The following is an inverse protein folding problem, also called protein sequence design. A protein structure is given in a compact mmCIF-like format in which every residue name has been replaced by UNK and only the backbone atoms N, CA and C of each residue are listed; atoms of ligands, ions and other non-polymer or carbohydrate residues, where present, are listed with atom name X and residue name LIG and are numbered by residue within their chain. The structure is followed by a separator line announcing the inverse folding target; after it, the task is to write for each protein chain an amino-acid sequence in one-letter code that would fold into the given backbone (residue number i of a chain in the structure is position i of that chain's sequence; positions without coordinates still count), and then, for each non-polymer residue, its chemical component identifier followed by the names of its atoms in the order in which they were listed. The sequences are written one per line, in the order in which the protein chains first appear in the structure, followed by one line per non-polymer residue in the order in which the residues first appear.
data_IF_567823993686
#
_entry.id   IF_567823993686
#
_cell.length_a   1.000
_cell.length_b   1.000
_cell.length_c   1.000
_cell.angle_alpha   90.00
_cell.angle_beta   90.00
_cell.angle_gamma   90.00
#
_symmetry.space_group_name_H-M   'P 1'
#
loop_
_entity.id
_entity.type
_entity.pdbx_description
1 polymer ?
#
# COMPACT_ATOMS: atom_id res chain seq x y z
N UNK A 1 56.74 -8.34 3.06
CA UNK A 1 57.49 -9.00 2.11
C UNK A 1 56.88 -8.77 0.47
N UNK A 2 57.58 -8.53 -0.22
CA UNK A 2 58.11 -8.61 -1.17
C UNK A 2 56.51 -8.98 -2.56
N UNK A 3 56.27 -8.16 -3.49
CA UNK A 3 55.44 -8.67 -4.86
C UNK A 3 56.17 -9.11 -6.01
N UNK A 4 55.74 -10.11 -6.93
CA UNK A 4 55.94 -10.60 -7.66
C UNK A 4 55.70 -10.03 -9.26
N UNK A 5 56.39 -9.51 -9.77
CA UNK A 5 56.26 -9.00 -10.99
C UNK A 5 56.20 -10.35 -12.18
N UNK A 6 55.34 -10.43 -12.98
CA UNK A 6 55.95 -11.57 -14.43
C UNK A 6 55.45 -10.24 -15.71
N UNK A 7 56.80 -10.38 -16.68
CA UNK A 7 57.16 -10.02 -17.57
C UNK A 7 55.96 -10.73 -19.41
N UNK A 8 55.82 -9.64 -19.92
CA UNK A 8 55.47 -9.55 -21.12
C UNK A 8 56.42 -10.40 -22.10
N UNK A 9 56.20 -11.13 -23.07
CA UNK A 9 56.80 -11.28 -25.02
C UNK A 9 56.18 -10.33 -25.67
N UNK A 10 56.54 -9.32 -26.14
CA UNK A 10 58.00 -9.24 -27.69
C UNK A 10 56.74 -9.60 -29.30
N UNK A 11 56.55 -8.13 -29.40
CA UNK A 11 56.57 -8.30 -31.15
C UNK A 11 57.15 -9.24 -32.01
N UNK A 12 56.69 -9.45 -32.87
CA UNK A 12 57.38 -9.88 -34.50
C UNK A 12 56.25 -9.38 -35.53
N UNK A 13 56.85 -8.54 -36.29
CA UNK A 13 56.34 -7.96 -37.76
C UNK A 13 57.15 -9.30 -38.56
N UNK A 14 56.31 -9.53 -39.40
CA UNK A 14 56.82 -9.90 -40.72
C UNK A 14 55.46 -9.25 -41.98
N UNK A 15 56.33 -8.58 -42.65
CA UNK A 15 55.95 -7.84 -44.07
C UNK A 15 55.40 -9.09 -45.66
N UNK A 16 54.57 -8.23 -46.26
CA UNK A 16 54.49 -8.31 -47.68
C UNK A 16 54.41 -9.68 -47.98
N UNK A 17 53.32 -9.50 -49.23
CA UNK A 17 53.37 -9.26 -50.45
C UNK A 17 52.12 -9.22 -51.03
N UNK A 18 52.16 -8.01 -52.16
CA UNK A 18 50.65 -8.12 -53.00
C UNK A 18 50.49 -8.99 -54.21
N UNK A 19 48.94 -10.10 -54.28
CA UNK A 19 48.72 -9.62 -55.41
C UNK A 19 47.03 -9.65 -55.93
N UNK A 20 47.31 -8.47 -56.71
CA UNK A 20 45.99 -7.89 -57.38
C UNK A 20 44.82 -9.41 -58.02
N UNK A 21 43.68 -9.71 -57.41
CA UNK A 21 42.93 -10.47 -58.39
C UNK A 21 41.38 -9.78 -58.04
N UNK A 22 40.44 -9.01 -58.79
CA UNK A 22 39.77 -8.69 -58.97
C UNK A 22 38.14 -9.51 -59.18
N UNK A 23 37.92 -10.00 -57.80
CA UNK A 23 36.75 -10.40 -58.01
C UNK A 23 35.28 -9.69 -57.64
N UNK A 24 34.44 -10.14 -58.29
CA UNK A 24 33.21 -9.57 -58.34
C UNK A 24 32.46 -10.24 -57.00
N UNK A 25 32.15 -9.70 -55.86
CA UNK A 25 31.23 -10.41 -54.77
C UNK A 25 30.15 -9.63 -54.90
N UNK A 26 29.18 -10.32 -55.25
CA UNK A 26 27.84 -10.06 -55.30
C UNK A 26 27.43 -9.85 -53.81
N UNK A 27 27.14 -8.64 -52.83
CA UNK A 27 26.89 -8.61 -51.46
C UNK A 27 25.20 -8.97 -51.46
N UNK A 28 25.03 -10.61 -50.78
CA UNK A 28 23.37 -10.46 -50.51
C UNK A 28 23.75 -10.08 -49.23
N UNK A 29 23.01 -9.08 -49.18
CA UNK A 29 22.41 -8.10 -47.85
C UNK A 29 21.68 -9.38 -47.22
N UNK A 30 21.83 -10.28 -46.77
CA UNK A 30 20.95 -11.67 -45.67
C UNK A 30 20.46 -9.83 -44.25
N UNK A 31 19.09 -9.49 -44.47
CA UNK A 31 18.51 -9.32 -43.47
C UNK A 31 18.52 -10.14 -42.30
N UNK A 32 19.27 -9.90 -41.13
CA UNK A 32 19.32 -10.38 -40.09
C UNK A 32 18.20 -9.55 -39.59
N UNK A 33 16.69 -10.29 -39.49
CA UNK A 33 15.44 -9.80 -38.90
C UNK A 33 15.95 -9.88 -37.48
N UNK A 34 15.88 -8.78 -36.57
CA UNK A 34 16.18 -9.74 -35.24
C UNK A 34 15.13 -10.09 -34.92
N UNK A 35 14.92 -11.27 -34.51
CA UNK A 35 13.90 -12.18 -33.96
C UNK A 35 13.52 -11.13 -32.71
N UNK A 36 12.19 -11.01 -32.58
CA UNK A 36 11.94 -10.07 -31.34
C UNK A 36 12.40 -10.90 -30.03
N UNK A 37 13.39 -10.29 -29.30
CA UNK A 37 13.67 -10.97 -28.20
C UNK A 37 12.20 -10.80 -27.31
N UNK A 38 12.43 -12.35 -27.31
CA UNK A 38 10.90 -12.87 -25.92
C UNK A 38 10.68 -12.09 -25.03
N UNK A 39 9.92 -11.68 -24.59
CA UNK A 39 9.83 -10.67 -23.44
C UNK A 39 10.10 -11.57 -22.08
N UNK A 40 11.03 -11.44 -21.91
CA UNK A 40 11.98 -12.14 -20.44
C UNK A 40 10.40 -12.14 -19.52
N UNK A 41 10.26 -13.17 -18.86
CA UNK A 41 9.10 -13.11 -17.95
C UNK A 41 9.75 -12.24 -16.41
N UNK A 42 9.15 -11.66 -16.52
CA UNK A 42 9.43 -11.16 -14.91
C UNK A 42 9.46 -11.73 -13.89
N UNK A 43 10.64 -12.14 -13.17
CA UNK A 43 10.62 -13.25 -12.65
C UNK A 43 10.28 -12.94 -10.84
N UNK A 44 9.49 -13.73 -10.42
CA UNK A 44 8.28 -13.81 -9.07
C UNK A 44 9.74 -12.92 -8.25
N UNK A 45 9.17 -12.00 -7.50
CA UNK A 45 9.89 -11.35 -6.40
C UNK A 45 9.74 -12.17 -5.31
N UNK A 46 11.29 -12.28 -4.70
CA UNK A 46 11.64 -13.00 -3.64
C UNK A 46 12.36 -12.40 -2.55
N UNK A 47 11.46 -12.46 -1.30
CA UNK A 47 12.00 -11.11 0.00
C UNK A 47 12.83 -12.34 0.75
N UNK A 48 13.31 -11.36 1.44
CA UNK A 48 14.29 -11.69 2.62
C UNK A 48 14.10 -10.60 4.03
N UNK A 49 13.83 -11.04 4.79
CA UNK A 49 13.24 -10.47 5.87
C UNK A 49 15.09 -9.29 6.76
N UNK A 50 14.23 -7.79 6.74
CA UNK A 50 15.19 -7.44 7.04
C UNK A 50 14.84 -6.60 8.96
N UNK A 51 15.45 -7.40 10.02
CA UNK A 51 15.18 -7.95 11.22
C UNK A 51 15.60 -6.17 12.09
N UNK A 52 16.00 -5.18 11.20
CA UNK A 52 17.46 -4.30 12.06
C UNK A 52 16.01 -3.12 11.25
N UNK A 53 15.33 -2.99 10.61
CA UNK A 53 14.41 -1.52 10.15
C UNK A 53 12.91 -1.83 11.15
N UNK A 54 12.06 -0.77 11.54
CA UNK A 54 13.43 0.19 11.45
C UNK A 54 14.38 0.82 12.83
N UNK A 55 14.72 1.96 12.79
CA UNK A 55 16.04 1.81 13.57
C UNK A 55 15.02 1.98 14.89
N UNK A 56 15.66 1.70 16.10
CA UNK A 56 15.22 2.22 17.30
C UNK A 56 14.52 3.60 17.40
N UNK A 57 13.78 4.34 18.06
CA UNK A 57 13.17 5.25 18.16
C UNK A 57 13.64 6.33 19.16
N UNK A 58 13.70 7.41 18.95
CA UNK A 58 14.31 8.13 19.83
C UNK A 58 13.21 8.43 21.27
N UNK A 59 13.55 9.18 22.13
CA UNK A 59 12.75 9.58 23.59
C UNK A 59 11.48 8.46 24.39
N UNK A 60 12.63 7.19 24.19
CA UNK A 60 11.26 6.31 24.55
C UNK A 60 10.30 5.69 24.09
N UNK A 61 10.21 6.03 22.92
CA UNK A 61 9.19 6.39 21.92
C UNK A 61 8.60 4.86 21.62
N UNK A 62 7.48 4.23 21.80
CA UNK A 62 7.04 2.88 21.48
C UNK A 62 5.36 3.00 20.26
N UNK A 63 5.21 2.34 19.58
CA UNK A 63 4.42 2.37 18.32
C UNK A 63 3.02 1.69 19.33
N UNK A 64 1.90 2.10 18.88
CA UNK A 64 1.00 1.60 18.78
C UNK A 64 0.28 0.55 17.58
N UNK A 65 -0.85 -0.14 17.87
CA UNK A 65 -1.21 -0.72 16.01
C UNK A 65 -0.82 0.15 15.48
N UNK A 66 -0.44 -0.53 13.99
CA UNK A 66 -0.38 0.28 13.00
C UNK A 66 -1.04 0.23 11.68
N UNK A 67 -1.89 1.41 11.74
CA UNK A 67 -3.19 1.39 10.96
C UNK A 67 -2.76 1.41 9.55
N UNK A 68 -1.64 2.07 8.54
CA UNK A 68 -1.44 1.98 7.50
C UNK A 68 0.16 2.62 7.44
N UNK A 69 0.58 2.38 6.09
CA UNK A 69 1.81 2.41 5.91
C UNK A 69 1.59 2.84 4.19
N UNK A 70 2.92 3.48 3.82
CA UNK A 70 2.54 4.17 2.59
C UNK A 70 4.39 4.45 1.94
N UNK A 71 4.37 4.57 0.94
CA UNK A 71 5.74 5.13 0.69
C UNK A 71 5.84 6.55 -0.70
N UNK A 72 6.16 7.04 0.20
CA UNK A 72 6.30 8.51 -0.60
C UNK A 72 7.15 8.75 -1.91
N UNK A 73 6.81 9.77 -3.11
CA UNK A 73 7.81 10.10 -4.28
C UNK A 73 9.32 10.09 -4.10
N UNK A 74 9.74 9.97 -2.71
CA UNK A 74 11.40 9.96 -2.72
C UNK A 74 11.67 8.73 -2.28
N UNK A 75 11.06 8.21 -2.30
CA UNK A 75 11.04 6.75 -0.99
C UNK A 75 10.95 6.66 0.40
N UNK A 76 10.07 7.62 1.02
CA UNK A 76 10.30 7.40 2.17
C UNK A 76 9.41 7.10 2.84
N UNK A 77 9.44 6.04 3.73
CA UNK A 77 8.47 5.61 4.14
C UNK A 77 7.43 6.34 5.44
N UNK A 78 6.40 6.00 5.36
CA UNK A 78 5.14 7.19 6.37
C UNK A 78 4.21 6.03 6.85
N UNK A 79 4.10 5.88 8.32
CA UNK A 79 3.34 5.66 8.71
C UNK A 79 2.14 5.95 9.65
N UNK A 80 0.56 5.47 10.11
CA UNK A 80 0.42 5.52 11.26
C UNK A 80 0.15 4.97 11.65
N UNK A 81 0.04 5.05 13.35
CA UNK A 81 0.02 4.10 14.20
C UNK A 81 -1.52 4.43 14.99
N UNK A 82 -1.99 3.78 16.07
CA UNK A 82 -2.77 4.06 17.26
C UNK A 82 -2.04 4.38 18.68
N UNK A 83 -1.78 5.34 18.94
CA UNK A 83 -1.04 5.56 20.67
C UNK A 83 -2.03 5.29 21.54
N UNK A 84 -3.50 5.40 21.26
CA UNK A 84 -4.41 5.00 22.12
C UNK A 84 -4.87 3.69 22.41
N UNK A 85 -4.11 2.73 21.63
CA UNK A 85 -3.76 0.96 21.54
C UNK A 85 -2.72 1.04 22.05
N UNK A 86 -1.82 1.62 22.48
CA UNK A 86 -1.16 1.37 24.14
C UNK A 86 -1.86 1.10 25.14
N UNK A 87 -1.54 -0.47 26.17
CA UNK A 87 -2.05 -0.50 27.42
C UNK A 87 -1.06 0.58 28.33
N UNK A 88 -1.83 0.42 29.58
CA UNK A 88 -0.83 0.92 30.72
C UNK A 88 0.43 0.57 30.96
N UNK A 89 1.21 -0.51 31.07
CA UNK A 89 2.27 -1.21 31.32
C UNK A 89 2.85 -1.11 30.15
N UNK A 90 2.19 -0.91 29.15
CA UNK A 90 2.92 0.13 27.73
C UNK A 90 3.60 0.99 27.68
N UNK A 91 2.69 2.38 28.33
CA UNK A 91 2.95 3.26 28.20
C UNK A 91 3.24 4.07 29.48
N UNK A 92 4.10 3.05 30.35
CA UNK A 92 3.95 3.19 32.10
C UNK A 92 5.01 4.47 32.38
N UNK A 93 6.19 5.22 31.57
CA UNK A 93 6.48 6.45 31.78
C UNK A 93 5.50 7.66 31.65
N UNK A 94 4.71 7.62 31.01
CA UNK A 94 3.63 8.90 30.83
C UNK A 94 2.78 8.83 31.92
N UNK A 95 2.36 7.49 32.73
CA UNK A 95 1.53 7.62 33.96
C UNK A 95 1.54 8.84 35.13
N UNK A 96 0.60 8.97 35.99
CA UNK A 96 0.40 10.03 36.89
C UNK A 96 -0.15 9.00 38.01
N UNK A 97 0.79 8.64 39.34
CA UNK A 97 2.22 8.64 38.97
C UNK A 97 2.81 7.49 37.76
N UNK A 98 3.82 7.87 37.13
CA UNK A 98 4.87 6.72 36.28
C UNK A 98 5.21 5.30 37.18
N UNK A 99 4.63 4.53 36.15
CA UNK A 99 4.67 2.42 36.48
C UNK A 99 6.00 2.72 36.30
N UNK A 100 6.80 3.13 35.44
CA UNK A 100 8.05 2.57 34.81
C UNK A 100 9.08 3.88 34.04
N UNK A 101 10.32 3.24 33.84
CA UNK A 101 10.99 4.07 33.11
C UNK A 101 11.05 4.53 31.21
N UNK A 102 10.19 3.20 31.24
CA UNK A 102 9.61 3.40 29.48
C UNK A 102 8.32 3.27 29.61
N UNK A 103 7.56 3.09 28.49
CA UNK A 103 8.16 4.32 27.28
C UNK A 103 6.72 5.00 27.01
N UNK A 104 7.14 6.20 26.37
CA UNK A 104 6.11 7.32 25.63
C UNK A 104 5.11 6.45 24.50
N UNK A 105 4.45 6.85 24.03
CA UNK A 105 3.49 7.13 22.94
C UNK A 105 4.22 7.79 22.09
N UNK A 106 4.84 7.33 20.88
CA UNK A 106 4.99 7.98 19.80
C UNK A 106 3.97 8.73 19.13
N UNK A 107 4.27 9.75 18.57
CA UNK A 107 2.81 10.74 17.66
C UNK A 107 2.70 9.86 16.64
N UNK A 108 1.30 10.07 16.10
CA UNK A 108 0.59 9.37 15.01
C UNK A 108 1.27 9.01 14.15
N UNK A 109 1.92 9.75 13.50
CA UNK A 109 2.23 9.77 12.30
C UNK A 109 3.89 9.74 12.36
N UNK A 110 4.46 9.24 12.03
CA UNK A 110 6.27 8.96 11.66
C UNK A 110 6.63 8.45 9.49
N UNK A 111 7.47 9.33 9.31
CA UNK A 111 8.27 9.74 8.15
C UNK A 111 9.92 8.75 8.33
N UNK A 112 10.03 7.87 8.37
CA UNK A 112 11.27 7.32 7.80
C UNK A 112 12.29 7.36 6.62
N UNK A 113 13.45 7.42 6.22
CA UNK A 113 14.21 7.08 5.07
C UNK A 113 14.22 5.19 4.77
N UNK A 114 14.45 5.01 3.60
CA UNK A 114 14.91 3.60 3.39
C UNK A 114 15.67 2.56 4.75
N UNK A 115 16.35 3.62 5.26
CA UNK A 115 17.35 2.88 6.21
C UNK A 115 16.72 2.41 7.51
N UNK A 116 15.81 3.13 7.34
CA UNK A 116 14.73 3.41 8.91
C UNK A 116 15.13 4.25 10.42
N UNK A 117 15.96 5.65 9.15
CA UNK A 117 16.22 6.94 10.51
C UNK A 117 14.88 7.15 10.12
N UNK A 118 14.44 7.53 11.70
CA UNK A 118 12.89 8.55 11.95
C UNK A 118 13.54 9.98 10.85
N UNK A 119 12.40 10.43 10.69
CA UNK A 119 13.11 11.95 9.92
C UNK A 119 11.93 12.62 10.17
N UNK A 120 10.40 12.82 10.45
CA UNK A 120 9.38 13.36 10.91
C UNK A 120 8.52 12.40 12.11
N UNK A 121 7.77 13.21 12.47
CA UNK A 121 7.15 12.86 13.61
C UNK A 121 5.92 13.88 14.10
N UNK A 122 4.75 13.81 13.91
CA UNK A 122 3.28 14.63 14.25
C UNK A 122 2.14 14.35 14.49
N UNK A 123 1.20 14.39 14.54
CA UNK A 123 -0.42 14.42 14.83
C UNK A 123 -0.96 14.60 15.99
N UNK A 124 -1.99 14.33 16.03
CA UNK A 124 -2.64 14.28 17.30
C UNK A 124 -3.84 15.14 16.68
N UNK A 125 -4.73 15.77 18.06
CA UNK A 125 -5.15 16.90 17.94
C UNK A 125 -4.52 18.44 17.83
N UNK A 126 -5.00 19.65 17.18
CA UNK A 126 -4.37 20.66 16.72
C UNK A 126 -5.47 21.64 16.37
N UNK A 127 -5.57 22.69 15.95
CA UNK A 127 -6.26 23.96 15.29
C UNK A 127 -6.97 24.13 14.36
N UNK A 128 -8.26 23.98 14.52
CA UNK A 128 -8.95 23.76 13.00
C UNK A 128 -9.33 22.55 12.21
N UNK A 129 -9.10 21.59 12.69
CA UNK A 129 -9.59 20.28 12.45
C UNK A 129 -10.09 19.11 13.84
N UNK A 130 -10.72 18.71 13.46
CA UNK A 130 -10.85 17.17 14.76
C UNK A 130 -9.97 16.09 14.49
N UNK A 131 -9.26 15.78 15.35
CA UNK A 131 -8.07 14.36 15.12
C UNK A 131 -9.18 12.86 15.11
N UNK A 132 -8.63 12.35 14.38
CA UNK A 132 -9.43 11.37 13.83
C UNK A 132 -9.62 10.13 15.82
N UNK A 133 -10.68 9.23 16.16
CA UNK A 133 -11.01 9.01 17.04
C UNK A 133 -9.62 7.74 17.13
N UNK A 134 -9.82 6.72 15.79
CA UNK A 134 -9.08 5.46 15.60
C UNK A 134 -8.38 5.66 14.41
N UNK A 135 -7.21 5.87 14.45
CA UNK A 135 -6.53 6.17 12.96
C UNK A 135 -6.19 4.99 12.30
N UNK A 136 -6.55 5.02 11.01
CA UNK A 136 -6.49 4.02 9.90
C UNK A 136 -5.37 4.02 8.37
N UNK A 137 -6.14 4.81 7.44
CA UNK A 137 -5.20 5.01 6.21
C UNK A 137 -4.66 6.16 6.53
N UNK A 138 -3.23 5.92 5.68
CA UNK A 138 -2.70 7.08 5.43
C UNK A 138 -1.61 6.89 3.74
N UNK A 139 -1.96 8.05 3.43
CA UNK A 139 -1.67 8.67 2.05
C UNK A 139 -1.02 9.38 1.76
N UNK A 140 0.44 9.77 0.85
CA UNK A 140 1.24 10.61 0.77
C UNK A 140 1.05 10.81 -0.73
N UNK A 141 0.60 12.22 -1.18
CA UNK A 141 0.39 12.71 -2.78
C UNK A 141 1.64 12.97 -3.01
N UNK A 142 1.70 13.05 -5.01
CA UNK A 142 2.95 13.93 -5.53
C UNK A 142 2.89 15.08 -5.01
N UNK A 143 2.22 15.85 -4.59
CA UNK A 143 2.32 17.64 -4.23
C UNK A 143 2.94 17.75 -3.00
N UNK A 144 3.17 16.58 -2.17
CA UNK A 144 3.77 16.26 -0.97
C UNK A 144 2.68 16.56 0.43
N UNK A 145 1.28 16.13 0.33
CA UNK A 145 0.14 15.88 1.09
C UNK A 145 0.16 14.86 1.90
N UNK A 146 -0.34 14.84 3.06
CA UNK A 146 -0.51 13.87 3.62
C UNK A 146 -2.15 13.71 3.81
N UNK A 147 -2.59 12.42 3.46
CA UNK A 147 -4.22 12.08 3.70
C UNK A 147 -4.08 11.18 5.08
N UNK A 148 -5.01 11.34 5.70
CA UNK A 148 -5.10 10.57 6.69
C UNK A 148 -6.56 10.36 6.61
N UNK A 149 -7.23 8.79 7.01
CA UNK A 149 -8.73 8.80 7.71
C UNK A 149 -8.47 8.11 9.38
N UNK A 150 -9.58 7.83 9.30
CA UNK A 150 -10.23 6.93 10.70
C UNK A 150 -10.80 5.88 10.75
N UNK A 151 -11.29 4.99 11.34
CA UNK A 151 -11.96 4.30 11.79
C UNK A 151 -12.77 4.44 13.06
N UNK A 152 -12.80 4.99 14.01
CA UNK A 152 -13.96 5.37 14.79
C UNK A 152 -15.65 5.90 14.61
N UNK A 153 -16.75 5.05 15.38
CA UNK A 153 -17.88 5.29 15.03
C UNK A 153 -18.33 6.85 14.37
N UNK A 154 -17.29 7.64 15.36
CA UNK A 154 -17.72 9.27 14.26
C UNK A 154 -16.06 9.64 13.56
N UNK A 155 -15.80 9.01 12.66
CA UNK A 155 -14.29 9.20 12.33
C UNK A 155 -14.96 9.27 10.73
N UNK A 156 -15.97 10.02 10.69
CA UNK A 156 -16.56 10.18 8.91
C UNK A 156 -15.87 11.15 8.03
N UNK A 157 -14.51 11.11 8.31
CA UNK A 157 -13.73 12.36 7.64
C UNK A 157 -12.40 12.11 6.87
N UNK A 158 -11.91 12.73 5.91
CA UNK A 158 -9.96 12.22 5.88
C UNK A 158 -9.77 13.63 6.19
N UNK A 159 -8.45 14.02 6.30
CA UNK A 159 -7.67 15.02 6.62
C UNK A 159 -6.50 15.40 6.29
N UNK A 160 -6.54 16.26 5.59
CA UNK A 160 -4.94 16.79 4.19
C UNK A 160 -3.54 17.77 5.05
N UNK A 161 -2.74 17.42 5.41
CA UNK A 161 -1.46 17.86 5.66
C UNK A 161 -0.83 17.80 5.06
N UNK A 162 0.31 19.38 5.26
CA UNK A 162 1.81 19.31 4.78
C UNK A 162 2.57 17.95 5.37
N UNK A 163 3.80 17.76 4.62
CA UNK A 163 4.44 16.97 5.11
C UNK A 163 5.10 17.25 6.81
N UNK A 164 5.10 18.33 7.20
CA UNK A 164 5.59 18.92 8.34
C UNK A 164 3.95 18.92 9.76
N UNK A 165 2.79 18.31 8.92
CA UNK A 165 2.15 18.31 10.02
C UNK A 165 0.49 19.32 10.38
N UNK A 166 1.11 20.56 8.78
CA UNK A 166 0.00 21.74 8.95
C UNK A 166 -0.74 21.12 8.26
N UNK A 167 -1.96 21.80 9.23
CA UNK A 167 -3.44 21.31 8.51
C UNK A 167 -3.79 22.00 7.46
N UNK A 168 -4.25 21.18 6.35
CA UNK A 168 -4.72 21.62 4.79
C UNK A 168 -6.27 22.35 4.90
N UNK A 169 -6.74 20.97 5.25
CA UNK A 169 -8.60 20.59 4.56
C UNK A 169 -9.12 19.28 5.51
N UNK A 170 -10.05 18.97 5.34
CA UNK A 170 -11.19 18.16 5.72
C UNK A 170 -11.99 18.30 4.53
N UNK A 171 -12.07 16.40 3.98
CA UNK A 171 -13.53 16.72 3.50
C UNK A 171 -14.46 15.53 4.51
N UNK A 172 -15.52 15.76 4.51
CA UNK A 172 -16.38 14.99 5.74
C UNK A 172 -16.64 15.99 7.20
N UNK A 173 -17.34 14.98 8.17
CA UNK A 173 -17.05 15.91 9.24
C UNK A 173 -16.94 14.80 10.55
N UNK A 174 -16.17 14.88 11.90
CA UNK A 174 -16.45 13.89 12.56
C UNK A 174 -17.70 13.53 13.40
N UNK A 175 -18.65 13.01 12.64
CA UNK A 175 -19.99 13.02 13.46
C UNK A 175 -20.74 12.15 12.51
N UNK A 176 -21.50 11.44 13.29
CA UNK A 176 -22.39 10.54 12.66
C UNK A 176 -22.64 10.61 11.35
N UNK A 177 -21.73 9.33 10.13
CA UNK A 177 -22.33 8.98 8.82
C UNK A 177 -23.64 8.73 8.64
N UNK A 178 -24.11 9.62 7.83
CA UNK A 178 -25.43 9.29 6.59
C UNK A 178 -25.63 8.35 6.03
N UNK A 179 -24.96 7.66 5.63
CA UNK A 179 -24.72 6.04 4.80
C UNK A 179 -24.27 6.33 3.58
N UNK A 180 -24.40 5.66 2.63
CA UNK A 180 -23.44 5.32 1.19
C UNK A 180 -23.76 5.84 -0.14
N UNK A 181 -24.96 6.70 0.18
CA UNK A 181 -25.27 7.66 -0.48
C UNK A 181 -25.46 9.40 -0.61
N UNK A 182 -24.72 9.54 0.94
CA UNK A 182 -24.43 10.82 1.27
C UNK A 182 -23.21 11.08 0.50
N UNK A 183 -23.56 12.45 -0.08
CA UNK A 183 -22.25 13.24 -0.90
C UNK A 183 -21.20 14.14 0.00
N UNK A 184 -21.50 14.27 1.60
CA UNK A 184 -21.20 15.35 1.76
C UNK A 184 -20.22 14.88 3.20
N UNK A 185 -20.43 13.67 3.34
CA UNK A 185 -19.62 13.46 4.67
C UNK A 185 -19.29 11.40 4.43
N UNK A 186 -18.44 10.80 4.95
CA UNK A 186 -17.97 9.62 4.87
C UNK A 186 -18.54 8.88 5.89
N UNK A 187 -18.60 7.08 5.94
CA UNK A 187 -18.78 6.44 6.48
C UNK A 187 -17.12 5.83 7.66
N UNK A 188 -16.52 5.85 8.15
CA UNK A 188 -15.07 4.95 8.83
C UNK A 188 -14.45 5.18 7.74
N UNK A 189 -13.76 5.77 6.56
CA UNK A 189 -12.82 5.48 5.55
C UNK A 189 -11.43 4.46 5.78
N UNK A 190 -11.94 3.70 5.12
CA UNK A 190 -10.37 2.76 5.33
C UNK A 190 -8.95 3.01 5.11
N UNK A 191 -9.14 3.61 3.51
CA UNK A 191 -8.01 3.92 3.14
C UNK A 191 -7.53 4.83 2.25
N UNK A 192 -7.36 5.85 1.19
CA UNK A 192 -7.19 6.21 0.05
C UNK A 192 -6.10 6.87 -0.73
N UNK A 193 -6.44 6.84 -2.61
CA UNK A 193 -5.25 6.84 -3.57
C UNK A 193 -5.62 8.22 -3.67
N UNK A 194 -4.04 8.76 -4.21
CA UNK A 194 -4.60 9.76 -5.52
C UNK A 194 -4.00 9.82 -6.81
N UNK A 195 -5.13 10.16 -7.44
CA UNK A 195 -4.55 9.96 -8.95
C UNK A 195 -4.04 11.30 -9.57
N UNK A 196 -2.69 11.59 -9.65
CA UNK A 196 -1.58 12.71 -10.20
C UNK A 196 -2.54 13.46 -11.02
N UNK A 197 -2.92 12.26 -12.56
CA UNK A 197 -3.02 13.66 -13.39
C UNK A 197 -4.03 13.95 -13.34
N UNK A 198 -5.37 13.07 -13.03
CA UNK A 198 -6.60 14.00 -12.60
C UNK A 198 -7.08 14.60 -11.60
N UNK A 199 -5.84 15.20 -10.61
CA UNK A 199 -5.85 15.76 -9.85
C UNK A 199 -7.42 15.25 -8.57
N UNK A 200 -7.22 13.72 -8.20
CA UNK A 200 -8.55 13.28 -7.69
C UNK A 200 -8.05 12.42 -6.72
N UNK A 201 -8.63 11.96 -5.63
CA UNK A 201 -8.67 11.39 -4.00
C UNK A 201 -9.61 10.38 -4.17
N UNK A 202 -9.03 9.17 -4.06
CA UNK A 202 -10.30 7.77 -4.01
C UNK A 202 -10.20 7.69 -3.06
N UNK A 203 -11.40 7.38 -2.17
CA UNK A 203 -11.79 6.83 -0.55
C UNK A 203 -12.20 5.80 -0.58
N UNK A 204 -11.41 4.71 0.12
CA UNK A 204 -12.68 3.08 0.13
C UNK A 204 -13.01 3.60 2.00
N UNK A 205 -14.36 4.55 1.34
CA UNK A 205 -15.16 4.31 2.65
C UNK A 205 -16.43 2.97 2.79
N UNK A 206 -15.34 2.72 3.95
CA UNK A 206 -16.13 0.96 4.07
C UNK A 206 -16.71 0.33 5.09
N UNK A 207 -15.88 1.13 6.13
CA UNK A 207 -15.86 0.28 7.58
C UNK A 207 -17.83 1.15 8.43
N UNK A 208 -18.16 1.82 7.73
CA UNK A 208 -19.41 2.48 7.94
C UNK A 208 -20.11 2.73 6.25
N UNK A 209 -19.46 2.77 5.26
CA UNK A 209 -20.36 2.96 4.47
C UNK A 209 -20.35 1.53 3.40
N UNK A 210 -20.64 1.50 2.22
CA UNK A 210 -20.18 0.53 0.95
C UNK A 210 -19.86 0.98 -0.42
N UNK A 211 -18.73 1.91 -0.30
CA UNK A 211 -18.64 2.49 -1.64
C UNK A 211 -17.01 2.51 -1.75
N UNK A 212 -16.81 2.99 -2.78
CA UNK A 212 -15.02 4.23 -3.36
C UNK A 212 -16.14 5.38 -3.60
N UNK A 213 -15.79 6.57 -3.23
CA UNK A 213 -15.87 8.10 -3.33
C UNK A 213 -14.87 8.92 -3.61
N UNK A 214 -15.12 9.28 -4.37
CA UNK A 214 -14.09 10.42 -5.31
C UNK A 214 -14.39 11.94 -5.19
N UNK A 215 -13.50 12.60 -4.44
CA UNK A 215 -13.08 14.19 -4.62
C UNK A 215 -12.07 14.58 -5.67
N UNK A 216 -12.16 15.74 -5.84
CA UNK A 216 -11.29 16.79 -6.05
C UNK A 216 -10.15 16.80 -5.19
N UNK A 217 -9.17 16.72 -5.07
CA UNK A 217 -7.71 16.42 -4.30
C UNK A 217 -7.38 18.13 -4.00
N UNK A 218 -7.78 19.12 -4.79
CA UNK A 218 -7.34 20.06 -3.77
C UNK A 218 -8.29 20.68 -3.52
N UNK A 219 -9.78 20.98 -3.36
CA UNK A 219 -10.54 21.85 -3.40
C UNK A 219 -12.26 21.46 -2.71
N UNK A 220 -11.49 19.36 -2.31
CA UNK A 220 -12.25 18.58 -1.82
C UNK A 220 -13.97 18.47 -2.37
N UNK A 221 -13.81 19.14 -3.47
CA UNK A 221 -15.21 19.21 -4.31
C UNK A 221 -15.87 17.39 -4.55
N UNK A 222 -17.17 16.99 -4.00
CA UNK A 222 -17.41 15.80 -4.49
C UNK A 222 -17.43 15.70 -6.25
N UNK A 223 -17.17 14.20 -6.78
CA UNK A 223 -17.37 14.07 -8.37
C UNK A 223 -17.80 12.82 -9.11
N UNK A 224 -17.65 11.81 -7.74
CA UNK A 224 -18.82 10.40 -8.09
C UNK A 224 -18.30 9.79 -7.11
N UNK A 225 -19.47 8.25 -6.84
CA UNK A 225 -19.05 7.63 -6.25
C UNK A 225 -19.42 6.28 -6.59
N UNK A 226 -19.23 4.88 -6.28
CA UNK A 226 -19.77 3.42 -6.83
C UNK A 226 -19.76 2.94 -5.54
N UNK A 227 -20.29 1.19 -5.82
CA UNK A 227 -20.52 0.56 -4.92
C UNK A 227 -19.73 -1.14 -5.78
N UNK A 228 -20.59 -2.27 -4.80
CA UNK A 228 -19.85 -3.23 -5.90
C UNK A 228 -20.72 -3.23 -7.66
N UNK A 229 -19.52 -3.67 -8.12
CA UNK A 229 -20.21 -3.77 -9.56
C UNK A 229 -20.14 -2.22 -10.67
N UNK A 230 -19.84 -1.38 -9.84
CA UNK A 230 -20.01 0.08 -10.29
C UNK A 230 -21.79 0.20 -9.66
N UNK A 231 -22.45 -0.61 -9.70
CA UNK A 231 -23.88 0.02 -8.39
C UNK A 231 -23.65 1.35 -7.71
N UNK A 232 -25.11 1.70 -8.02
CA UNK A 232 -25.37 2.80 -6.49
C UNK A 232 -25.10 1.57 -5.32
N UNK A 233 -24.02 2.08 -4.53
CA UNK A 233 -24.07 1.35 -2.80
C UNK A 233 -25.92 1.27 -2.44
N UNK A 234 -25.98 0.66 -1.54
CA UNK A 234 -26.96 -0.21 -0.88
C UNK A 234 -26.49 -0.15 0.84
N UNK A 235 -27.28 0.29 1.78
CA UNK A 235 -27.42 0.20 2.64
C UNK A 235 -27.74 -1.01 3.57
N UNK A 236 -28.60 -1.46 2.92
CA UNK A 236 -29.66 -2.54 3.22
C UNK A 236 -28.79 -3.62 4.36
N UNK A 237 -29.09 -4.04 5.46
CA UNK A 237 -28.76 -5.43 6.27
C UNK A 237 -28.29 -6.52 5.44
N UNK A 238 -27.02 -6.84 5.13
CA UNK A 238 -26.60 -7.71 4.60
C UNK A 238 -26.48 -9.01 5.55
N UNK A 239 -26.34 -10.34 4.77
CA UNK A 239 -26.11 -11.73 6.25
C UNK A 239 -25.09 -11.88 6.43
N UNK A 240 -24.35 -12.41 7.02
CA UNK A 240 -23.17 -12.52 7.30
C UNK A 240 -22.96 -13.44 6.39
N UNK A 241 -20.96 -13.26 5.80
CA UNK A 241 -20.69 -14.00 4.54
C UNK A 241 -20.74 -15.51 4.77
N UNK A 242 -21.26 -16.37 3.75
CA UNK A 242 -21.00 -17.41 3.49
C UNK A 242 -20.77 -17.86 1.94
N UNK A 243 -19.38 -18.59 2.61
CA UNK A 243 -18.82 -19.09 1.21
C UNK A 243 -19.59 -19.96 0.13
N UNK A 244 -20.60 -20.23 0.53
CA UNK A 244 -21.60 -21.55 -0.12
C UNK A 244 -23.11 -20.41 -0.48
N UNK A 245 -23.22 -19.23 -0.46
CA UNK A 245 -23.73 -18.60 -0.57
C UNK A 245 -23.71 -17.83 -2.14
N UNK A 246 -24.53 -17.19 -2.75
CA UNK A 246 -24.77 -16.44 -4.18
C UNK A 246 -23.77 -15.32 -3.54
N UNK A 247 -22.72 -15.86 -4.69
CA UNK A 247 -22.13 -13.85 -4.40
C UNK A 247 -22.52 -12.88 -4.65
N UNK A 248 -22.07 -12.28 -3.24
CA UNK A 248 -22.61 -10.96 -2.69
C UNK A 248 -22.59 -9.67 -3.84
N UNK A 249 -23.63 -9.14 -4.29
CA UNK A 249 -23.85 -7.99 -5.57
C UNK A 249 -23.42 -6.86 -4.50
N UNK A 250 -23.25 -6.16 -3.24
CA UNK A 250 -22.78 -5.32 -2.34
C UNK A 250 -21.49 -5.46 -2.14
N UNK A 251 -20.52 -4.34 -1.58
CA UNK A 251 -19.49 -4.81 -1.35
C UNK A 251 -19.88 -4.73 0.53
N UNK A 252 -19.08 -5.76 0.87
CA UNK A 252 -19.21 -5.96 2.45
C UNK A 252 -18.63 -4.65 3.21
N UNK A 253 -18.66 -4.83 4.86
CA UNK A 253 -17.71 -4.08 5.73
C UNK A 253 -16.63 -4.38 6.11
N UNK A 254 -15.60 -3.83 5.82
CA UNK A 254 -15.37 -3.05 5.33
C UNK A 254 -15.03 -3.17 3.51
N UNK A 255 -15.30 -1.91 3.09
CA UNK A 255 -14.32 -1.42 1.69
C UNK A 255 -13.23 -0.90 2.14
N UNK A 256 -12.13 -1.90 2.08
CA UNK A 256 -10.86 -1.94 2.84
C UNK A 256 -9.82 -0.94 2.33
N UNK A 257 -9.52 -1.50 0.46
CA UNK A 257 -8.63 -0.80 0.37
C UNK A 257 -8.83 -0.56 -1.09
N UNK A 258 -8.15 1.07 -1.88
CA UNK A 258 -8.45 1.32 -3.36
C UNK A 258 -7.17 1.61 -3.34
N UNK A 259 -6.48 1.22 -4.59
CA UNK A 259 -5.11 1.58 -5.36
C UNK A 259 -5.44 1.83 -6.44
N UNK A 260 -4.48 2.61 -7.45
CA UNK A 260 -4.84 2.82 -9.02
C UNK A 260 -3.41 2.57 -9.64
N UNK A 261 -3.37 2.21 -10.60
CA UNK A 261 -2.73 1.71 -11.43
C UNK A 261 -2.30 2.77 -12.15
N UNK A 262 -0.99 2.16 -13.19
CA UNK A 262 -0.46 3.03 -14.20
C UNK A 262 -1.59 3.40 -15.07
N UNK A 263 -1.68 1.93 -15.52
CA UNK A 263 -3.34 1.73 -16.80
C UNK A 263 -4.61 2.61 -16.41
N UNK A 264 -4.62 2.66 -15.16
CA UNK A 264 -5.79 3.71 -14.87
C UNK A 264 -6.87 2.44 -14.27
N UNK A 265 -6.80 1.17 -13.97
CA UNK A 265 -6.84 0.30 -13.17
C UNK A 265 -7.61 0.85 -11.74
N UNK A 266 -8.54 0.69 -11.04
CA UNK A 266 -8.94 1.00 -9.92
C UNK A 266 -8.96 -0.46 -9.60
N UNK A 267 -8.30 -0.84 -7.89
CA UNK A 267 -8.34 -1.90 -7.48
C UNK A 267 -9.00 -1.69 -6.39
N UNK A 268 -10.27 -2.18 -5.76
CA UNK A 268 -10.94 -2.42 -4.53
C UNK A 268 -10.94 -3.72 -3.77
N UNK A 269 -10.40 -3.84 -2.25
CA UNK A 269 -10.38 -4.61 -1.59
C UNK A 269 -11.64 -4.80 -0.64
N UNK A 270 -13.15 -5.58 -1.18
CA UNK A 270 -13.44 -6.12 -0.11
C UNK A 270 -13.52 -7.04 0.65
N UNK A 271 -13.30 -6.75 1.73
CA UNK A 271 -12.37 -7.28 2.56
C UNK A 271 -12.88 -9.08 3.34
N UNK A 272 -14.16 -8.76 4.04
CA UNK A 272 -14.99 -9.72 4.02
C UNK A 272 -15.93 -10.37 3.25
N UNK A 273 -15.80 -10.30 1.82
CA UNK A 273 -16.50 -10.71 0.37
C UNK A 273 -15.38 -12.08 0.04
N UNK A 274 -13.79 -11.66 0.85
CA UNK A 274 -12.39 -12.40 0.18
C UNK A 274 -12.69 -12.02 -1.48
N UNK A 275 -12.42 -10.90 -1.98
CA UNK A 275 -12.49 -10.91 -3.04
C UNK A 275 -11.39 -9.06 -3.23
N UNK A 276 -10.88 -8.94 -4.65
CA UNK A 276 -10.52 -7.62 -5.38
C UNK A 276 -11.65 -8.03 -6.40
N UNK A 277 -12.08 -6.16 -6.23
CA UNK A 277 -13.01 -6.07 -7.33
C UNK A 277 -12.02 -4.34 -8.05
N UNK A 278 -11.89 -4.77 -9.43
CA UNK A 278 -11.14 -4.21 -10.49
C UNK A 278 -12.50 -2.99 -11.65
N UNK A 279 -11.93 -2.00 -11.32
CA UNK A 279 -12.84 -1.06 -12.00
C UNK A 279 -12.05 0.35 -12.99
N UNK A 280 -12.61 0.77 -13.72
CA UNK A 280 -12.09 1.90 -14.49
C UNK A 280 -12.30 3.25 -13.76
N UNK A 281 -11.30 4.45 -14.29
CA UNK A 281 -11.76 5.34 -13.00
C UNK A 281 -12.75 6.12 -12.88
N UNK A 282 -13.57 5.74 -13.89
CA UNK A 282 -15.16 6.35 -13.91
C UNK A 282 -16.35 5.56 -12.84
N UNK A 283 -15.89 4.24 -12.49
CA UNK A 283 -16.31 3.64 -11.38
C UNK A 283 -16.82 2.03 -12.09
N UNK A 284 -16.96 2.36 -13.61
CA UNK A 284 -17.21 0.85 -14.33
C UNK A 284 -16.40 -0.64 -13.91
N UNK A 285 -17.29 -1.41 -13.25
CA UNK A 285 -16.52 -2.43 -12.77
C UNK A 285 -15.96 -3.31 -14.40
N UNK A 286 -14.76 -3.81 -14.51
CA UNK A 286 -13.76 -4.69 -15.42
C UNK A 286 -14.06 -5.93 -14.78
N UNK A 287 -13.72 -6.55 -13.88
CA UNK A 287 -13.52 -7.95 -13.00
C UNK A 287 -13.13 -8.33 -11.72
N UNK A 288 -13.32 -9.17 -10.90
CA UNK A 288 -13.24 -9.89 -9.89
C UNK A 288 -12.28 -10.64 -9.69
N UNK A 289 -11.59 -10.71 -8.42
CA UNK A 289 -10.98 -12.05 -8.02
C UNK A 289 -11.07 -12.84 -6.75
N UNK A 290 -11.00 -13.89 -6.72
CA UNK A 290 -11.70 -14.26 -5.11
C UNK A 290 -10.47 -14.88 -4.36
N UNK A 291 -10.32 -14.63 -3.04
CA UNK A 291 -9.31 -15.92 -2.77
C UNK A 291 -9.24 -16.10 -1.40
N UNK A 292 -9.38 -17.04 -0.86
CA UNK A 292 -9.32 -17.93 0.08
C UNK A 292 -11.20 -18.08 0.51
N UNK A 293 -11.88 -17.92 -0.43
CA UNK A 293 -13.54 -17.73 -0.35
C UNK A 293 -14.10 -18.69 1.52
N UNK A 294 -12.79 -19.34 1.69
CA UNK A 294 -13.88 -20.13 2.77
C UNK A 294 -13.15 -19.43 4.34
N UNK A 295 -12.23 -18.31 4.03
CA UNK A 295 -12.06 -17.15 4.86
C UNK A 295 -13.20 -16.46 5.67
N UNK A 296 -13.72 -16.45 7.00
CA UNK A 296 -14.42 -16.21 7.80
C UNK A 296 -13.92 -15.16 8.30
N UNK A 297 -15.03 -14.15 9.39
CA UNK A 297 -14.80 -13.43 10.20
C UNK A 297 -13.72 -12.11 9.66
N UNK A 298 -12.99 -11.94 9.63
CA UNK A 298 -12.62 -10.44 8.94
C UNK A 298 -11.86 -10.56 7.50
N UNK A 299 -12.49 -11.83 7.03
CA UNK A 299 -11.75 -11.93 5.59
C UNK A 299 -10.47 -11.56 5.47
N UNK A 300 -10.19 -12.14 3.54
CA UNK A 300 -8.86 -12.67 3.52
C UNK A 300 -8.08 -11.50 2.53
N UNK A 301 -8.53 -9.98 2.16
CA UNK A 301 -8.05 -9.33 1.67
C UNK A 301 -8.02 -8.38 1.85
N UNK A 302 -7.24 -7.61 2.91
CA UNK A 302 -7.19 -6.90 3.51
C UNK A 302 -6.46 -5.34 2.77
N UNK A 303 -5.35 -5.68 2.37
CA UNK A 303 -4.81 -4.65 1.93
C UNK A 303 -3.73 -4.91 0.43
N UNK A 304 -3.57 -4.33 -0.39
CA UNK A 304 -2.62 -4.37 -1.49
C UNK A 304 -1.39 -3.32 -1.94
N UNK A 305 -0.20 -3.80 -1.87
CA UNK A 305 0.65 -2.82 -3.08
C UNK A 305 0.72 -3.61 -4.18
N UNK A 306 0.79 -2.29 -5.58
CA UNK A 306 1.58 -2.70 -6.53
C UNK A 306 2.97 -2.64 -6.96
N UNK A 307 3.22 -4.05 -7.19
CA UNK A 307 4.87 -3.83 -7.51
C UNK A 307 5.52 -2.88 -8.36
N UNK A 308 6.29 -2.50 -7.97
CA UNK A 308 7.12 -1.56 -8.77
C UNK A 308 7.35 -1.25 -9.80
N UNK A 309 7.81 -2.33 -10.88
CA UNK A 309 8.28 -2.99 -12.19
C UNK A 309 7.04 -1.73 -13.20
N UNK A 310 7.82 -1.56 -13.90
CA UNK A 310 7.52 -0.76 -14.98
C UNK A 310 5.90 -0.99 -16.16
N UNK A 311 6.09 -2.57 -15.50
CA UNK A 311 4.71 -3.15 -16.44
C UNK A 311 3.52 -3.06 -15.39
N UNK A 312 3.85 -3.17 -13.45
CA UNK A 312 3.46 -3.07 -12.38
C UNK A 312 3.02 -4.61 -12.26
N UNK A 313 3.48 -5.77 -13.16
CA UNK A 313 3.18 -6.84 -13.20
C UNK A 313 2.50 -7.60 -11.95
N UNK A 314 2.53 -7.56 -10.98
CA UNK A 314 2.09 -8.52 -9.92
C UNK A 314 1.43 -7.14 -8.65
N UNK A 315 0.49 -7.59 -8.10
CA UNK A 315 0.03 -7.37 -7.13
C UNK A 315 0.57 -8.29 -5.38
N UNK A 316 0.77 -7.54 -4.45
CA UNK A 316 1.10 -8.03 -3.21
C UNK A 316 -0.69 -7.94 -2.47
N UNK A 317 -1.03 -8.85 -1.90
CA UNK A 317 -2.04 -8.98 -1.26
C UNK A 317 -2.04 -9.41 0.13
N UNK A 318 -1.79 -8.48 1.16
CA UNK A 318 -1.78 -9.03 2.28
C UNK A 318 -3.32 -9.61 3.07
N UNK A 319 -3.01 -10.91 3.92
CA UNK A 319 -4.26 -11.46 4.42
C UNK A 319 -3.88 -11.37 5.86
N UNK A 320 -4.72 -10.55 6.12
CA UNK A 320 -4.25 -10.03 8.05
C UNK A 320 -5.32 -11.50 8.64
N UNK A 321 -6.47 -12.12 8.09
CA UNK A 321 -6.70 -13.64 9.01
C UNK A 321 -6.01 -14.36 8.94
N UNK A 322 -5.24 -14.62 7.62
CA UNK A 322 -4.57 -16.30 7.65
C UNK A 322 -3.22 -15.67 7.65
N UNK A 323 -2.88 -14.63 7.74
CA UNK A 323 -1.30 -14.07 8.46
C UNK A 323 -0.33 -14.40 7.60
N UNK A 324 -0.72 -14.08 5.37
CA UNK A 324 0.19 -14.05 4.74
C UNK A 324 0.52 -13.24 3.45
N UNK A 325 1.68 -12.77 2.80
CA UNK A 325 1.51 -12.06 1.88
C UNK A 325 1.26 -12.74 1.04
N UNK A 326 0.35 -12.66 -0.12
CA UNK A 326 0.45 -12.78 -1.70
C UNK A 326 0.72 -12.34 -2.64
N UNK A 327 1.48 -13.25 -3.94
CA UNK A 327 2.04 -12.34 -4.76
C UNK A 327 0.87 -13.35 -6.10
N UNK A 328 0.28 -12.32 -6.57
CA UNK A 328 -0.56 -12.15 -7.46
C UNK A 328 -0.02 -11.46 -8.70
N UNK A 329 -0.34 -12.49 -10.07
CA UNK A 329 -0.29 -11.68 -11.51
C UNK A 329 -1.37 -11.27 -11.67
N UNK A 330 -0.76 -9.29 -11.89
CA UNK A 330 -1.74 -8.10 -11.77
C UNK A 330 -2.88 -8.36 -13.11
N UNK A 331 -2.67 -9.42 -13.79
CA UNK A 331 -3.31 -9.67 -15.48
C UNK A 331 -4.61 -9.99 -14.96
N UNK A 332 -4.61 -11.66 -14.40
CA UNK A 332 -5.54 -12.67 -14.30
C UNK A 332 -5.93 -12.92 -13.30
N UNK A 333 -5.05 -12.20 -11.98
CA UNK A 333 -5.31 -12.09 -10.55
C UNK A 333 -4.61 -13.76 -9.69
N UNK A 334 -4.10 -14.04 -10.75
CA UNK A 334 -3.52 -16.05 -10.26
C UNK A 334 -2.74 -15.63 -9.12
N UNK A 335 -2.83 -16.37 -8.08
CA UNK A 335 -1.63 -16.48 -7.34
C UNK A 335 -0.35 -17.21 -8.10
N UNK A 336 1.25 -16.68 -7.91
CA UNK A 336 1.70 -17.21 -8.24
C UNK A 336 2.65 -17.48 -7.63
N UNK A 337 3.22 -17.06 -6.01
CA UNK A 337 3.55 -17.00 -4.61
C UNK A 337 2.84 -16.19 -3.72
N UNK A 338 3.63 -16.72 -2.61
CA UNK A 338 3.39 -16.36 -0.95
C UNK A 338 4.56 -16.02 -0.09
N UNK A 339 4.78 -15.44 0.38
CA UNK A 339 5.04 -15.52 1.94
C UNK A 339 4.89 -15.02 3.61
N UNK A 340 5.23 -15.26 4.27
CA UNK A 340 4.95 -15.10 5.51
C UNK A 340 4.16 -16.04 6.47
N UNK A 341 3.94 -16.16 7.53
CA UNK A 341 2.66 -16.80 8.17
C UNK A 341 2.67 -16.15 9.19
N UNK A 342 1.77 -17.15 10.02
CA UNK A 342 1.11 -16.66 11.67
C UNK A 342 2.59 -16.60 12.97
N UNK A 343 2.58 -15.82 13.65
CA UNK A 343 3.48 -15.81 14.48
C UNK A 343 4.06 -14.19 14.79
N UNK A 344 5.17 -14.25 15.68
CA UNK A 344 5.16 -12.55 16.18
C UNK A 344 6.86 -12.25 16.14
N UNK A 345 7.38 -13.30 15.22
CA UNK A 345 8.97 -12.95 15.22
C UNK A 345 8.75 -12.51 14.12
N UNK A 346 10.54 -11.40 13.49
CA UNK A 346 10.75 -10.97 11.98
C UNK A 346 10.25 -12.29 10.94
N UNK A 347 9.92 -11.43 9.86
CA UNK A 347 9.27 -12.21 8.71
C UNK A 347 7.89 -13.30 9.08
N UNK A 348 7.18 -13.13 10.74
CA UNK A 348 6.06 -13.74 10.68
C UNK A 348 4.64 -12.56 10.98
N UNK A 349 3.55 -13.26 10.89
CA UNK A 349 2.61 -11.76 10.86
C UNK A 349 0.79 -12.34 12.08
N UNK A 350 0.82 -11.33 12.62
CA UNK A 350 -0.19 -11.46 12.89
C UNK A 350 -0.96 -10.02 13.07
N UNK A 351 -2.04 -10.27 12.17
CA UNK A 351 -2.75 -9.54 11.56
C UNK A 351 -2.23 -8.40 10.82
N UNK A 352 -1.79 -8.94 9.88
CA UNK A 352 -0.63 -7.62 8.74
C UNK A 352 -2.04 -7.29 8.21
N UNK A 353 -2.09 -5.27 8.37
CA UNK A 353 -3.20 -4.67 8.11
C UNK A 353 -2.81 -4.28 6.36
N UNK A 354 -1.69 -3.68 6.54
CA UNK A 354 -1.73 -2.66 5.52
C UNK A 354 0.12 -3.24 4.79
N UNK A 355 0.18 -2.67 3.74
CA UNK A 355 1.61 -3.41 2.50
C UNK A 355 1.90 -2.20 1.85
N UNK A 356 3.13 -1.52 1.83
CA UNK A 356 3.70 -1.02 0.56
C UNK A 356 4.91 -1.65 0.24
N UNK A 357 4.90 -1.18 -1.08
CA UNK A 357 6.42 -1.24 -1.91
C UNK A 357 6.88 0.25 -2.61
N UNK A 358 8.19 0.17 -2.15
CA UNK A 358 9.45 0.94 -2.67
C UNK A 358 9.57 0.99 -4.26
N UNK A 359 10.26 2.00 -5.09
CA UNK A 359 10.62 2.08 -5.82
C UNK A 359 11.74 0.64 -6.08
N UNK A 360 12.52 0.31 -5.77
CA UNK A 360 13.41 -0.41 -5.22
C UNK A 360 12.89 -1.98 -4.94
N UNK A 361 11.86 -2.30 -4.95
CA UNK A 361 11.01 -3.22 -4.48
C UNK A 361 11.04 -3.78 -2.80
N UNK A 362 11.97 -3.28 -2.19
CA UNK A 362 11.36 -3.14 -0.97
C UNK A 362 10.00 -2.98 -0.48
N UNK A 363 9.47 -4.38 0.30
CA UNK A 363 8.30 -4.20 1.22
C UNK A 363 7.77 -4.15 2.28
N UNK A 364 7.20 -2.94 2.93
CA UNK A 364 6.61 -2.81 4.29
C UNK A 364 5.58 -3.19 4.47
N UNK A 365 5.18 -3.82 5.80
CA UNK A 365 4.31 -4.19 6.45
C UNK A 365 3.57 -3.20 7.38
N UNK A 366 2.49 -3.37 7.82
CA UNK A 366 1.89 -2.58 9.31
C UNK A 366 1.07 -3.95 9.50
N UNK A 367 0.89 -3.92 11.49
CA UNK A 367 0.49 -4.92 11.77
C UNK A 367 -0.54 -4.12 12.93
N UNK A 368 -1.70 -4.31 13.09
CA UNK A 368 -2.83 -3.71 14.21
C UNK A 368 -3.05 -4.91 15.39
N UNK A 369 -2.16 -5.66 15.91
CA UNK A 369 -1.89 -6.60 16.95
C UNK A 369 -1.49 -5.44 18.12
N UNK A 370 -1.77 -6.50 19.27
CA UNK A 370 -1.03 -5.54 21.01
C UNK A 370 0.17 -6.58 20.62
N UNK A 371 1.21 -5.59 20.85
CA UNK A 371 2.53 -6.28 21.50
C UNK A 371 2.76 -6.84 20.09
N UNK A 372 2.70 -5.99 19.17
CA UNK A 372 3.51 -6.59 17.88
C UNK A 372 2.96 -5.57 16.26
N UNK A 373 4.01 -4.64 16.25
CA UNK A 373 3.81 -3.51 15.03
C UNK A 373 4.74 -3.68 14.05
#
# INVERSE_FOLDING_TARGET
MTPIRSRGPLLRAVAALSISATAWIVAAVLGLQALPRAAQASEIPTFAVDASWPKPLPNNWILGQVGGITVDAQGHIWMIHRPRSLTDDEKGAVLTPPRSKCCVPAPPVLEFDTDGNLLRAWGGPGEGYEWVGREHGIEVDDKGFVWIGGNADTDNAILKFTLDGKFVMQIGKIAPSKGSNDITQLGKPAETAVDKDANEIYVADGYGNRRVIVFDATTGAYKRHWGAYGNPPNDDKQAAYDPKAPVSQQFGNPVHCVKIANDGLVYVCDRINDRIQVFRKDGSFVKEWFYEKNTLGNGAVWDIAIWPDPKQTYLLSADGENNEIRVLNRQDGTIVGSFGHNGRNAGQFHWVHAIAADAKGNVYTAEVDTGKR
#
